data_IF_730552005645
#
_entry.id   IF_730552005645
#
_cell.length_a   1.000
_cell.length_b   1.000
_cell.length_c   1.000
_cell.angle_alpha   90.00
_cell.angle_beta   90.00
_cell.angle_gamma   90.00
#
_symmetry.space_group_name_H-M   'P 1'
#
loop_
_entity.id
_entity.type
_entity.pdbx_description
1 polymer ?
#
# COMPACT_ATOMS: atom_id res chain seq x y z
N UNK A 1 17.93 -21.85 -7.22
CA UNK A 1 17.17 -22.25 -6.20
C UNK A 1 16.73 -24.29 -6.45
N UNK A 2 16.49 -24.02 -7.63
CA UNK A 2 15.81 -25.71 -8.11
C UNK A 2 17.11 -26.09 -8.02
N UNK A 3 17.92 -25.92 -8.47
CA UNK A 3 19.04 -27.06 -9.19
C UNK A 3 20.11 -27.11 -7.68
N UNK A 4 20.11 -26.24 -6.92
CA UNK A 4 19.95 -26.77 -5.82
C UNK A 4 19.57 -27.05 -4.53
N UNK A 5 18.27 -27.48 -4.77
CA UNK A 5 17.01 -27.97 -4.06
C UNK A 5 17.55 -29.56 -4.60
N UNK A 6 17.57 -29.60 -5.92
CA UNK A 6 18.20 -31.25 -6.94
C UNK A 6 19.14 -31.91 -6.41
N UNK A 7 19.87 -30.87 -6.08
CA UNK A 7 21.50 -31.46 -5.49
C UNK A 7 21.15 -32.19 -3.71
N UNK A 8 20.60 -31.53 -2.85
CA UNK A 8 20.36 -31.46 -1.76
C UNK A 8 19.05 -32.84 -1.19
N UNK A 9 18.50 -32.90 -2.75
CA UNK A 9 17.66 -34.19 -2.68
C UNK A 9 18.25 -35.53 -3.49
N UNK A 10 19.64 -35.02 -3.95
CA UNK A 10 20.39 -36.46 -4.61
C UNK A 10 19.98 -36.34 -5.72
N UNK A 11 19.02 -35.87 -6.32
CA UNK A 11 18.48 -35.66 -7.47
C UNK A 11 19.53 -35.65 -8.74
N UNK A 12 20.68 -34.80 -8.85
CA UNK A 12 21.57 -33.76 -9.48
C UNK A 12 22.70 -33.64 -8.75
N UNK A 13 23.87 -34.43 -10.03
CA UNK A 13 25.05 -33.89 -8.80
C UNK A 13 25.84 -32.51 -8.82
N UNK A 14 25.17 -31.40 -9.81
CA UNK A 14 25.59 -30.09 -10.50
C UNK A 14 24.73 -28.97 -10.33
N UNK A 15 25.12 -28.02 -10.28
CA UNK A 15 24.08 -27.15 -10.53
C UNK A 15 24.49 -26.50 -12.16
N UNK A 16 23.78 -26.73 -13.29
CA UNK A 16 24.52 -25.77 -14.28
C UNK A 16 24.44 -24.98 -14.49
N UNK A 17 23.79 -23.91 -13.25
CA UNK A 17 23.59 -22.10 -13.79
C UNK A 17 24.60 -21.73 -12.77
N UNK A 18 25.16 -22.49 -11.93
CA UNK A 18 26.23 -21.69 -10.65
C UNK A 18 27.44 -21.11 -11.34
N UNK A 19 27.59 -21.38 -12.54
CA UNK A 19 28.63 -20.49 -13.26
C UNK A 19 28.67 -19.02 -14.41
N UNK A 20 26.93 -19.26 -14.31
CA UNK A 20 26.38 -18.11 -15.29
C UNK A 20 26.79 -16.65 -14.35
N UNK A 21 27.78 -16.11 -14.84
CA UNK A 21 27.70 -14.50 -15.04
C UNK A 21 26.21 -13.77 -14.71
N UNK A 22 26.03 -13.02 -13.98
CA UNK A 22 25.02 -11.89 -13.80
C UNK A 22 24.60 -10.99 -15.37
N UNK A 23 25.86 -11.17 -15.73
CA UNK A 23 25.86 -10.12 -17.23
C UNK A 23 25.02 -10.78 -18.37
N UNK A 24 24.81 -12.22 -18.36
CA UNK A 24 24.32 -13.20 -19.30
C UNK A 24 22.49 -12.57 -19.52
N UNK A 25 22.03 -12.13 -18.14
CA UNK A 25 20.99 -12.02 -18.18
C UNK A 25 20.81 -10.21 -18.66
N UNK A 26 20.09 -9.97 -19.35
CA UNK A 26 19.61 -8.36 -19.13
C UNK A 26 19.22 -7.85 -18.11
N UNK A 27 19.81 -6.77 -17.66
CA UNK A 27 20.13 -5.94 -16.28
C UNK A 27 18.52 -5.65 -16.34
N UNK A 28 17.38 -6.37 -15.67
CA UNK A 28 16.00 -5.67 -15.44
C UNK A 28 16.18 -4.12 -15.12
N UNK A 29 15.70 -3.49 -15.77
CA UNK A 29 15.39 -2.01 -16.08
C UNK A 29 14.45 -1.90 -14.66
N UNK A 30 14.98 -1.36 -13.63
CA UNK A 30 14.48 -0.59 -12.54
C UNK A 30 13.22 0.31 -12.94
N UNK A 31 12.13 -0.03 -12.94
CA UNK A 31 10.83 1.02 -13.03
C UNK A 31 10.43 1.35 -11.92
N UNK A 32 10.61 2.31 -11.74
CA UNK A 32 9.87 3.19 -10.33
C UNK A 32 8.38 3.07 -10.57
N UNK A 33 7.61 2.97 -9.38
CA UNK A 33 6.70 3.49 -9.72
C UNK A 33 5.76 4.85 -9.61
N UNK A 34 5.31 5.70 -10.83
CA UNK A 34 4.73 6.62 -11.18
C UNK A 34 4.58 7.52 -9.84
N UNK A 35 4.64 8.40 -9.83
CA UNK A 35 4.33 9.67 -8.26
C UNK A 35 4.89 10.72 -8.98
N UNK A 36 4.22 11.64 -8.10
CA UNK A 36 4.30 13.13 -8.88
C UNK A 36 4.99 13.71 -6.67
N UNK A 37 6.19 14.16 -7.25
CA UNK A 37 6.99 15.17 -6.14
C UNK A 37 7.05 16.41 -6.42
N UNK A 38 6.76 17.18 -7.23
CA UNK A 38 6.16 18.50 -7.41
C UNK A 38 5.42 18.96 -6.76
N UNK A 39 5.35 20.06 -6.01
CA UNK A 39 4.19 20.85 -5.10
C UNK A 39 3.04 20.61 -5.25
N UNK A 40 3.03 21.64 -6.57
CA UNK A 40 2.52 21.94 -7.28
C UNK A 40 1.55 20.90 -8.05
N UNK A 41 2.04 19.83 -8.25
CA UNK A 41 1.40 18.48 -9.03
C UNK A 41 0.71 17.59 -8.08
N UNK A 42 1.33 17.94 -6.88
CA UNK A 42 1.01 17.28 -5.10
C UNK A 42 -0.63 17.63 -5.09
N UNK A 43 -0.39 19.45 -4.98
CA UNK A 43 -1.54 20.04 -4.60
C UNK A 43 -2.83 19.32 -5.67
N UNK A 44 -2.35 19.35 -6.60
CA UNK A 44 -3.57 19.34 -8.46
C UNK A 44 -3.69 17.51 -8.46
N UNK A 45 -3.19 16.61 -7.85
CA UNK A 45 -3.65 15.13 -7.47
C UNK A 45 -4.20 15.20 -6.18
N UNK A 46 -4.08 15.52 -5.29
CA UNK A 46 -4.78 15.74 -4.07
C UNK A 46 -5.87 16.45 -4.26
N UNK A 47 -6.37 17.19 -5.11
CA UNK A 47 -7.39 18.04 -5.16
C UNK A 47 -8.55 17.58 -6.05
N UNK A 48 -7.69 16.16 -7.40
CA UNK A 48 -8.44 15.30 -8.11
C UNK A 48 -8.82 14.46 -7.33
N UNK A 49 -8.59 13.49 -6.11
CA UNK A 49 -8.45 12.35 -5.62
C UNK A 49 -9.78 13.08 -4.38
N UNK A 50 -10.19 13.78 -4.35
CA UNK A 50 -11.12 14.22 -3.28
C UNK A 50 -12.70 14.07 -3.98
N UNK A 51 -12.96 13.89 -4.79
CA UNK A 51 -14.42 14.16 -5.72
C UNK A 51 -13.86 12.54 -6.47
N UNK A 52 -13.32 11.86 -6.33
CA UNK A 52 -13.76 10.17 -7.16
C UNK A 52 -15.20 9.96 -6.92
N UNK A 53 -15.53 9.23 -8.33
CA UNK A 53 -16.66 8.08 -7.90
C UNK A 53 -16.48 6.89 -7.21
N UNK A 54 -16.22 7.00 -6.02
CA UNK A 54 -15.91 5.48 -4.74
C UNK A 54 -17.06 5.47 -4.18
N UNK A 55 -16.67 4.21 -3.49
CA UNK A 55 -17.39 4.13 -2.12
C UNK A 55 -16.82 4.75 -0.87
N UNK A 56 -17.49 5.30 -0.02
CA UNK A 56 -16.76 5.94 0.98
C UNK A 56 -15.55 4.87 1.43
N UNK A 57 -15.08 3.82 1.87
CA UNK A 57 -14.65 3.53 2.53
C UNK A 57 -12.70 3.74 1.23
N UNK A 58 -13.20 3.23 0.15
CA UNK A 58 -12.10 3.92 -0.65
C UNK A 58 -11.68 5.39 -0.90
N UNK A 59 -12.74 5.92 -0.58
CA UNK A 59 -12.44 7.46 -0.35
C UNK A 59 -11.54 7.88 0.69
N UNK A 60 -12.52 7.68 1.59
CA UNK A 60 -11.23 7.58 3.28
C UNK A 60 -9.72 7.06 2.96
N UNK A 61 -9.96 5.82 2.70
CA UNK A 61 -8.60 5.31 2.62
C UNK A 61 -7.53 6.20 1.39
N UNK A 62 -8.17 6.64 0.46
CA UNK A 62 -7.18 6.94 -0.24
C UNK A 62 -6.79 9.02 -0.07
N UNK A 63 -7.73 9.55 1.08
CA UNK A 63 -7.43 10.56 1.87
C UNK A 63 -6.31 9.98 2.82
N UNK A 64 -6.56 8.97 3.64
CA UNK A 64 -5.56 8.80 4.53
C UNK A 64 -3.89 8.00 3.78
N UNK A 65 -4.09 7.89 2.62
CA UNK A 65 -2.81 7.43 1.59
C UNK A 65 -1.12 8.71 2.09
N UNK A 66 -1.36 9.35 1.77
CA UNK A 66 -0.64 10.70 1.73
C UNK A 66 -0.11 11.14 3.29
N UNK A 67 -0.94 10.58 4.35
CA UNK A 67 -0.49 10.79 5.59
C UNK A 67 -0.33 9.39 6.23
N UNK A 68 -0.58 8.83 6.05
CA UNK A 68 0.20 7.29 6.64
C UNK A 68 1.70 6.61 5.74
N UNK A 69 1.40 7.19 4.38
CA UNK A 69 2.76 6.22 3.70
C UNK A 69 2.92 5.01 3.61
N UNK A 70 1.71 4.03 3.96
CA UNK A 70 1.52 2.58 4.12
C UNK A 70 1.72 2.04 2.79
N UNK A 71 1.87 0.69 2.39
CA UNK A 71 2.03 -0.17 1.35
C UNK A 71 0.27 -0.06 0.78
N UNK A 72 0.13 0.05 -0.60
CA UNK A 72 -1.60 -0.36 -0.94
C UNK A 72 -2.02 -1.51 0.05
N UNK A 73 -1.74 -2.34 0.00
CA UNK A 73 -2.25 -3.59 0.78
C UNK A 73 -2.19 -3.43 2.30
N UNK A 74 -1.07 -3.20 2.95
CA UNK A 74 -0.96 -2.44 4.16
C UNK A 74 -2.59 -1.44 4.70
N UNK A 75 -2.58 -0.72 3.66
CA UNK A 75 -3.38 0.14 3.82
C UNK A 75 -4.77 0.05 3.51
N UNK A 76 -5.33 -1.17 2.69
CA UNK A 76 -6.56 -1.35 2.85
C UNK A 76 -7.09 -2.18 3.47
N UNK A 77 -5.68 -3.25 3.85
CA UNK A 77 -6.25 -4.55 5.02
C UNK A 77 -6.21 -3.98 6.38
N UNK A 78 -6.10 -2.43 6.66
CA UNK A 78 -6.13 -1.67 7.92
C UNK A 78 -7.28 -2.51 8.43
N UNK A 79 -7.14 -2.69 9.83
CA UNK A 79 -7.83 -3.16 11.32
C UNK A 79 -8.05 -2.07 12.02
N UNK A 80 -9.39 -2.20 12.87
CA UNK A 80 -9.47 -0.97 13.94
C UNK A 80 -8.81 -1.54 15.10
N UNK A 81 -8.24 -2.90 15.11
CA UNK A 81 -7.68 -3.38 16.18
C UNK A 81 -6.01 -3.24 16.50
N UNK A 82 -5.32 -2.35 14.95
CA UNK A 82 -4.07 -1.59 15.06
C UNK A 82 -4.52 -0.26 15.32
N UNK A 83 -4.91 0.55 15.37
CA UNK A 83 -5.55 1.74 15.94
C UNK A 83 -5.22 2.29 17.18
N UNK A 84 -4.72 2.59 18.09
CA UNK A 84 -4.58 3.62 19.52
C UNK A 84 -4.65 4.36 19.29
N UNK A 85 -5.93 4.97 19.25
CA UNK A 85 -6.44 6.74 19.55
C UNK A 85 -5.77 7.17 21.08
N UNK A 86 -5.59 6.16 22.06
CA UNK A 86 -4.83 7.07 23.43
C UNK A 86 -3.51 7.52 22.96
N UNK A 87 -2.93 6.57 22.07
CA UNK A 87 -1.47 6.70 22.09
C UNK A 87 -1.11 7.27 20.77
N UNK A 88 -2.00 7.21 20.24
CA UNK A 88 -1.90 8.06 18.59
C UNK A 88 -1.18 7.18 17.98
N UNK A 89 -1.46 5.87 17.83
CA UNK A 89 -0.37 4.62 17.10
C UNK A 89 -1.18 4.15 16.16
N UNK A 90 -0.19 3.49 15.09
CA UNK A 90 -1.19 2.40 14.53
C UNK A 90 0.22 1.95 14.38
N UNK A 91 -0.34 0.62 14.77
CA UNK A 91 0.65 -0.69 15.17
C UNK A 91 0.08 -1.69 14.16
N UNK A 92 0.87 -2.07 13.14
CA UNK A 92 0.63 -3.02 11.95
C UNK A 92 1.73 -4.18 12.29
N UNK A 93 1.36 -5.76 12.82
CA UNK A 93 2.27 -6.42 13.27
C UNK A 93 3.34 -7.38 11.83
N UNK A 94 4.44 -7.67 12.97
CA UNK A 94 5.21 -8.20 11.42
C UNK A 94 4.66 -9.04 10.75
N UNK A 95 4.13 -10.15 11.26
CA UNK A 95 3.08 -10.42 10.09
C UNK A 95 2.37 -10.52 8.64
N UNK A 96 1.61 -9.46 9.09
CA UNK A 96 1.19 -8.68 8.04
C UNK A 96 2.25 -7.95 7.38
N UNK A 97 3.68 -7.67 7.27
CA UNK A 97 5.01 -6.84 6.86
C UNK A 97 5.00 -7.94 5.28
N UNK A 98 4.96 -7.67 4.60
CA UNK A 98 5.86 -8.21 3.22
C UNK A 98 7.60 -8.56 3.94
N UNK A 99 8.23 -7.60 4.76
CA UNK A 99 9.18 -8.02 5.15
C UNK A 99 8.68 -8.25 6.87
N UNK A 100 8.86 -9.51 7.59
CA UNK A 100 8.35 -9.89 8.75
C UNK A 100 9.75 -10.19 9.34
N UNK A 101 10.01 -8.53 10.13
CA UNK A 101 10.84 -8.95 10.40
C UNK A 101 10.81 -8.04 12.07
N UNK A 102 10.19 -6.58 12.10
CA UNK A 102 9.16 -5.89 12.87
C UNK A 102 8.03 -5.67 12.53
N UNK A 103 7.41 -5.38 14.09
CA UNK A 103 6.12 -4.50 13.55
C UNK A 103 6.32 -2.67 13.16
N UNK A 104 5.62 -2.53 12.24
CA UNK A 104 5.81 -0.99 11.97
C UNK A 104 4.53 0.22 12.79
N UNK A 105 5.28 1.06 13.39
CA UNK A 105 4.80 2.01 14.14
C UNK A 105 4.64 2.69 13.30
N UNK A 106 2.72 3.75 13.34
CA UNK A 106 2.92 4.70 12.52
C UNK A 106 2.49 6.07 13.58
N UNK A 107 2.61 7.13 13.70
CA UNK A 107 2.26 7.90 14.47
C UNK A 107 0.88 8.77 13.55
N UNK A 108 -0.06 8.76 14.08
CA UNK A 108 -1.10 9.06 14.04
C UNK A 108 -1.02 11.12 13.94
N UNK A 109 -1.59 12.05 13.13
CA UNK A 109 -1.33 13.19 12.87
C UNK A 109 -2.45 13.80 13.12
N UNK A 110 -3.44 14.92 13.82
CA UNK A 110 -4.47 15.16 14.13
C UNK A 110 -5.67 15.20 13.26
N UNK A 111 -5.41 15.21 11.64
CA UNK A 111 -6.05 14.78 10.89
C UNK A 111 -6.29 13.42 10.69
N UNK A 112 -4.94 12.43 10.61
CA UNK A 112 -5.26 10.96 10.27
C UNK A 112 -6.88 10.80 11.52
N UNK A 113 -6.15 11.16 12.98
CA UNK A 113 -7.61 10.77 14.17
C UNK A 113 -8.89 11.30 13.72
N UNK A 114 -8.93 12.80 13.11
CA UNK A 114 -10.27 13.24 12.47
C UNK A 114 -10.92 12.42 11.68
N UNK A 115 -9.89 12.18 10.44
CA UNK A 115 -11.02 11.43 9.51
C UNK A 115 -10.83 9.56 9.85
N UNK A 116 -9.99 9.18 10.80
CA UNK A 116 -10.13 7.87 11.14
C UNK A 116 -11.54 8.41 12.40
N UNK A 117 -11.97 9.00 13.00
CA UNK A 117 -13.06 9.05 14.17
C UNK A 117 -14.67 9.13 13.18
N UNK A 118 -14.32 10.26 11.84
CA UNK A 118 -15.48 9.83 10.85
C UNK A 118 -15.88 8.46 10.34
N UNK A 119 -15.07 7.93 9.88
CA UNK A 119 -14.94 6.67 9.29
C UNK A 119 -15.77 5.92 10.46
N UNK A 120 -15.13 5.88 11.88
CA UNK A 120 -15.69 5.21 12.93
C UNK A 120 -17.19 5.28 12.97
N UNK A 121 -17.50 6.63 13.43
CA UNK A 121 -18.57 6.83 13.12
C UNK A 121 -19.96 6.54 12.35
N UNK A 122 -19.01 6.26 11.16
CA UNK A 122 -20.39 6.05 9.98
C UNK A 122 -20.58 4.12 10.19
N UNK A 123 -20.10 3.73 11.33
CA UNK A 123 -20.51 2.15 11.66
C UNK A 123 -20.44 1.33 10.49
N UNK A 124 -19.75 0.86 10.05
CA UNK A 124 -19.73 -0.26 9.23
C UNK A 124 -19.49 -1.42 9.77
N UNK A 125 -20.09 -1.60 10.78
CA UNK A 125 -19.77 -2.79 11.36
C UNK A 125 -18.98 -3.88 10.82
N UNK A 126 -17.70 -3.50 10.93
CA UNK A 126 -16.30 -4.32 10.26
C UNK A 126 -15.29 -4.58 11.06
N UNK A 127 -14.37 -5.47 11.29
CA UNK A 127 -13.35 -5.36 11.60
C UNK A 127 -12.21 -4.50 10.82
N UNK A 128 -12.45 -4.58 9.85
CA UNK A 128 -11.34 -3.76 8.68
C UNK A 128 -11.96 -2.23 9.07
N UNK A 129 -10.55 -1.19 8.44
CA UNK A 129 -11.22 0.30 8.52
C UNK A 129 -11.93 0.49 6.81
N UNK A 130 -11.56 -0.20 6.10
CA UNK A 130 -12.36 -0.10 4.96
C UNK A 130 -12.96 -2.01 4.37
N UNK A 131 -14.34 -1.98 5.18
CA UNK A 131 -14.41 -2.87 4.30
C UNK A 131 -15.05 -2.76 2.71
N UNK A 132 -14.92 -4.49 2.17
CA UNK A 132 -15.68 -4.35 1.08
C UNK A 132 -16.95 -4.03 0.87
N UNK A 133 -17.04 -3.50 -0.07
CA UNK A 133 -19.08 -3.24 -0.47
C UNK A 133 -19.72 -4.69 -0.58
N UNK A 134 -18.87 -5.71 -0.91
CA UNK A 134 -19.39 -7.06 -1.33
C UNK A 134 -19.52 -7.52 -0.28
N UNK A 135 -18.66 -7.58 0.68
CA UNK A 135 -18.77 -8.42 2.19
C UNK A 135 -17.77 -7.40 2.68
N UNK A 136 -18.47 -6.96 4.41
CA UNK A 136 -17.88 -6.55 5.56
C UNK A 136 -17.02 -7.42 6.02
N UNK A 137 -16.97 -8.57 6.25
CA UNK A 137 -15.68 -9.63 6.51
C UNK A 137 -14.85 -9.62 5.33
N UNK A 138 -14.75 -8.91 4.21
CA UNK A 138 -13.32 -8.70 3.58
C UNK A 138 -13.23 -7.01 3.62
N UNK A 139 -12.10 -6.70 3.25
CA UNK A 139 -11.56 -5.12 2.86
C UNK A 139 -11.60 -5.21 1.52
N UNK A 140 -11.37 -3.60 0.71
CA UNK A 140 -10.95 -3.39 -0.03
C UNK A 140 -9.82 -3.83 -0.62
N UNK A 141 -9.59 -4.00 -2.08
CA UNK A 141 -8.83 -4.42 -2.23
C UNK A 141 -7.69 -2.88 -3.12
N UNK A 142 -6.44 -3.52 -3.56
CA UNK A 142 -5.68 -2.50 -4.02
C UNK A 142 -6.38 -1.87 -5.20
N UNK A 143 -6.61 -2.95 -6.17
CA UNK A 143 -7.41 -2.90 -7.84
C UNK A 143 -8.71 -1.87 -7.06
N UNK A 144 -9.37 -1.82 -6.54
CA UNK A 144 -10.38 -0.69 -6.14
C UNK A 144 -9.84 0.62 -5.40
N UNK A 145 -8.44 0.79 -4.96
CA UNK A 145 -7.92 1.99 -5.18
C UNK A 145 -7.80 2.55 -6.38
N UNK A 146 -6.80 1.32 -7.16
CA UNK A 146 -6.42 1.96 -8.53
C UNK A 146 -7.47 2.43 -9.18
N UNK A 147 -8.59 1.57 -9.31
CA UNK A 147 -9.84 2.47 -10.18
C UNK A 147 -10.47 3.62 -9.84
N UNK A 148 -10.13 3.85 -8.41
CA UNK A 148 -10.67 5.03 -8.18
C UNK A 148 -10.00 5.82 -8.55
N UNK A 149 -8.27 5.61 -8.45
CA UNK A 149 -7.43 6.99 -9.27
C UNK A 149 -7.58 6.90 -10.69
N UNK A 150 -7.65 5.95 -11.47
CA UNK A 150 -8.25 6.17 -12.70
C UNK A 150 -9.46 6.81 -13.13
N UNK A 151 -10.43 7.05 -12.22
CA UNK A 151 -11.80 7.28 -12.41
C UNK A 151 -11.73 8.71 -12.32
N UNK A 152 -10.67 9.08 -11.10
CA UNK A 152 -10.05 10.58 -11.53
C UNK A 152 -9.46 11.50 -12.12
N UNK A 153 -9.38 10.99 -13.65
CA UNK A 153 -8.56 10.94 -14.92
C UNK A 153 -7.06 10.72 -14.59
N UNK A 154 -6.69 10.10 -13.50
CA UNK A 154 -5.05 10.03 -13.94
C UNK A 154 -4.39 8.98 -13.92
N UNK A 155 -3.49 9.02 -14.82
CA UNK A 155 -3.67 7.83 -15.52
C UNK A 155 -2.20 6.76 -15.19
N UNK A 156 -2.12 5.79 -15.41
CA UNK A 156 -0.99 4.43 -14.60
C UNK A 156 0.57 5.58 -15.06
N UNK A 157 0.94 6.43 -15.73
CA UNK A 157 2.24 6.40 -16.07
C UNK A 157 2.42 7.82 -15.20
N UNK A 158 1.46 8.62 -14.72
CA UNK A 158 1.56 9.90 -13.95
C UNK A 158 1.19 9.14 -12.28
N UNK A 159 0.51 8.66 -12.38
CA UNK A 159 0.59 8.27 -10.63
C UNK A 159 -0.35 6.76 -10.23
N UNK A 160 0.66 6.31 -9.33
CA UNK A 160 0.64 4.73 -8.60
C UNK A 160 -0.16 4.92 -7.45
N UNK A 161 -0.76 3.63 -6.66
CA UNK A 161 -1.06 3.60 -5.16
C UNK A 161 0.08 3.60 -4.60
N UNK A 162 1.49 3.19 -5.09
CA UNK A 162 2.41 2.87 -4.24
C UNK A 162 3.55 4.25 -4.58
N UNK A 163 2.82 5.32 -5.67
CA UNK A 163 3.08 6.30 -5.51
C UNK A 163 2.76 7.80 -4.53
N UNK A 164 2.31 7.05 -3.29
CA UNK A 164 2.13 8.15 -2.16
C UNK A 164 2.91 7.74 -1.33
N UNK A 165 3.45 6.40 -1.35
CA UNK A 165 4.69 6.11 -0.10
C UNK A 165 6.17 7.07 -0.98
N UNK A 166 6.53 6.89 -2.02
CA UNK A 166 7.40 7.61 -2.82
C UNK A 166 7.34 8.90 -2.42
N UNK A 167 6.13 9.43 -2.83
CA UNK A 167 6.15 11.31 -2.76
C UNK A 167 6.32 11.46 -1.39
N UNK A 168 5.83 11.09 -0.04
CA UNK A 168 6.41 11.00 1.04
C UNK A 168 7.65 11.30 0.88
N UNK A 169 8.42 9.60 0.78
CA UNK A 169 9.99 9.68 1.03
C UNK A 169 10.30 10.52 0.12
N UNK A 170 10.55 11.12 -0.39
CA UNK A 170 11.08 12.17 -1.64
C UNK A 170 10.91 13.28 -0.44
N UNK A 171 10.02 13.52 -0.28
CA UNK A 171 9.80 15.08 0.86
C UNK A 171 10.08 15.22 1.88
N UNK A 172 10.29 13.91 2.62
CA UNK A 172 10.97 13.91 4.21
C UNK A 172 12.68 13.85 4.40
#
# INVERSE_FOLDING_TARGET
RIFNYSIGMEISEINPVSNLSNDIFKKKVEKHYASVTEPKKIKWLLLMLKDVNSSLPVKIALDLAPHLLLRPEELAGLKWSEIDFKDRIIRISAERMKIKKKAHLIPMSNKVIEILTILRNANLDSTFCFPSARSKSRHITTSSLRLAIRSAGIDKETFTTHGFRHMGSTRL
#
